data_IF_673293641758
#
_entry.id   IF_673293641758
#
_cell.length_a   1.000
_cell.length_b   1.000
_cell.length_c   1.000
_cell.angle_alpha   90.00
_cell.angle_beta   90.00
_cell.angle_gamma   90.00
#
_symmetry.space_group_name_H-M   'P 1'
#
loop_
_entity.id
_entity.type
_entity.pdbx_description
1 polymer ?
#
# COMPACT_ATOMS: atom_id res chain seq x y z
N UNK A 1 -42.02 -3.57 8.50
CA UNK A 1 -40.91 -3.91 9.10
C UNK A 1 -39.67 -4.02 7.67
N UNK A 2 -38.94 -2.79 8.26
CA UNK A 2 -37.96 -2.59 7.25
C UNK A 2 -36.76 -3.37 7.44
N UNK A 3 -36.90 -5.11 6.76
CA UNK A 3 -35.20 -5.84 6.26
C UNK A 3 -34.21 -4.72 5.48
N UNK A 4 -34.12 -3.56 6.73
CA UNK A 4 -32.74 -2.81 5.29
C UNK A 4 -31.52 -4.23 5.03
N UNK A 5 -31.83 -4.42 4.18
CA UNK A 5 -30.59 -4.93 3.19
C UNK A 5 -29.50 -4.25 3.17
N UNK A 6 -28.43 -4.61 3.68
CA UNK A 6 -27.56 -3.77 4.30
C UNK A 6 -26.30 -3.61 2.91
N UNK A 7 -25.59 -2.17 2.57
CA UNK A 7 -25.41 -2.67 1.16
C UNK A 7 -23.98 -3.66 1.66
N UNK A 8 -23.73 -4.45 0.23
CA UNK A 8 -22.55 -5.04 0.09
C UNK A 8 -21.51 -4.90 -0.04
N UNK A 9 -20.49 -4.83 0.37
CA UNK A 9 -18.83 -4.31 -0.53
C UNK A 9 -18.12 -5.76 -0.91
N UNK A 10 -18.13 -5.81 -2.29
CA UNK A 10 -16.81 -6.55 -2.28
C UNK A 10 -15.46 -5.94 -2.80
N UNK A 11 -14.56 -6.78 -1.61
CA UNK A 11 -12.99 -6.15 -1.80
C UNK A 11 -12.48 -7.06 -3.02
N UNK A 12 -11.50 -6.54 -3.36
CA UNK A 12 -10.74 -7.26 -4.14
C UNK A 12 -8.81 -6.49 -3.97
N UNK A 13 -8.06 -7.50 -3.92
CA UNK A 13 -6.65 -7.20 -3.78
C UNK A 13 -5.96 -7.72 -4.88
N UNK A 14 -4.81 -6.71 -5.08
CA UNK A 14 -3.63 -7.18 -5.75
C UNK A 14 -2.65 -6.69 -5.23
N UNK A 15 -1.41 -7.65 -5.88
CA UNK A 15 -0.29 -7.44 -4.95
C UNK A 15 0.76 -7.88 -5.95
N UNK A 16 2.06 -6.63 -6.24
CA UNK A 16 3.14 -6.86 -6.87
C UNK A 16 4.18 -6.83 -6.29
N UNK A 17 5.47 -7.67 -5.80
CA UNK A 17 6.62 -7.09 -5.61
C UNK A 17 7.24 -7.66 -6.48
N UNK A 18 8.94 -7.25 -6.35
CA UNK A 18 9.74 -8.08 -7.12
C UNK A 18 10.89 -7.16 -6.56
N UNK A 19 12.14 -7.27 -6.41
CA UNK A 19 13.09 -7.12 -5.91
C UNK A 19 14.10 -6.85 -7.20
N UNK A 20 14.63 -5.70 -7.44
CA UNK A 20 15.04 -4.74 -8.38
C UNK A 20 16.52 -4.96 -8.48
N UNK A 21 17.07 -5.22 -7.38
CA UNK A 21 18.58 -5.07 -7.24
C UNK A 21 19.07 -4.88 -5.62
N UNK A 22 20.54 -4.34 -5.42
CA UNK A 22 20.92 -4.53 -4.26
C UNK A 22 21.85 -2.83 -4.09
N UNK A 23 21.89 -2.14 -2.84
CA UNK A 23 22.18 -0.40 -3.21
C UNK A 23 22.44 -0.37 -1.72
N UNK A 24 23.18 0.41 -1.23
CA UNK A 24 23.92 0.75 -0.08
C UNK A 24 23.37 1.93 0.30
N UNK A 25 22.39 1.64 1.57
CA UNK A 25 21.69 2.81 2.30
C UNK A 25 22.32 3.02 3.17
N UNK A 26 22.36 4.43 4.04
CA UNK A 26 22.90 5.09 4.99
C UNK A 26 21.47 4.99 5.78
N UNK A 27 21.99 4.79 7.22
CA UNK A 27 20.73 5.02 7.87
C UNK A 27 20.98 4.40 9.56
N UNK A 28 20.50 5.32 10.49
CA UNK A 28 20.73 5.33 11.71
C UNK A 28 22.45 4.96 12.09
N UNK A 29 23.25 6.06 11.23
CA UNK A 29 24.62 5.93 11.86
C UNK A 29 25.59 4.86 10.84
N UNK A 30 24.79 3.77 10.14
CA UNK A 30 25.39 2.96 9.40
C UNK A 30 25.23 3.02 7.85
N UNK A 31 25.89 2.29 7.19
CA UNK A 31 25.69 1.95 5.74
C UNK A 31 24.84 0.47 6.00
N UNK A 32 23.89 -0.10 4.87
CA UNK A 32 23.42 -1.30 5.07
C UNK A 32 23.35 -1.85 3.53
N UNK A 33 23.73 -3.21 2.85
CA UNK A 33 23.36 -3.25 1.65
C UNK A 33 22.34 -3.94 1.75
N UNK A 34 21.37 -2.99 1.34
CA UNK A 34 20.08 -3.61 1.15
C UNK A 34 19.42 -3.88 -0.41
N UNK A 35 18.24 -4.89 -0.48
CA UNK A 35 17.82 -5.46 -1.37
C UNK A 35 16.64 -4.05 -1.74
N UNK A 36 16.55 -3.50 -2.94
CA UNK A 36 15.88 -2.61 -3.60
C UNK A 36 14.67 -3.48 -3.99
N UNK A 37 13.32 -3.09 -3.32
CA UNK A 37 12.22 -4.04 -3.24
C UNK A 37 10.87 -2.83 -4.31
N UNK A 38 10.34 -3.33 -5.65
CA UNK A 38 9.49 -2.40 -5.98
C UNK A 38 8.39 -3.14 -5.11
N UNK A 39 7.52 -2.45 -4.86
CA UNK A 39 6.09 -2.54 -4.14
C UNK A 39 4.79 -1.97 -4.81
N UNK A 40 4.16 -2.86 -5.29
CA UNK A 40 2.80 -2.12 -6.12
C UNK A 40 1.76 -3.27 -4.78
N UNK A 41 0.60 -2.27 -4.67
CA UNK A 41 -0.42 -3.01 -4.01
C UNK A 41 -1.94 -1.76 -4.44
N UNK A 42 -3.06 -2.90 -5.23
CA UNK A 42 -4.12 -1.86 -5.13
C UNK A 42 -5.12 -3.06 -4.21
N UNK A 43 -5.90 -1.88 -3.72
CA UNK A 43 -7.05 -2.39 -3.13
C UNK A 43 -8.51 -2.03 -3.24
N UNK A 44 -9.62 -2.85 -4.00
CA UNK A 44 -10.52 -1.93 -4.05
C UNK A 44 -12.00 -2.57 -3.67
N UNK A 45 -12.64 -1.71 -3.52
CA UNK A 45 -13.85 -1.68 -2.34
C UNK A 45 -14.97 -1.37 -3.32
N UNK A 46 -15.84 -2.52 -4.16
CA UNK A 46 -17.18 -1.85 -5.15
C UNK A 46 -18.33 -2.45 -4.08
N UNK A 47 -19.05 -0.83 -4.09
CA UNK A 47 -20.59 -1.44 -3.57
C UNK A 47 -21.88 -1.61 -4.44
N UNK A 48 -22.00 -2.84 -3.95
CA UNK A 48 -23.16 -3.26 -4.66
C UNK A 48 -24.40 -2.93 -4.38
N UNK A 49 -25.44 -2.84 -4.73
CA UNK A 49 -27.09 -2.59 -4.43
C UNK A 49 -27.18 -3.48 -3.74
N UNK A 50 -28.01 -3.71 -2.75
CA UNK A 50 -28.86 -4.53 -1.60
C UNK A 50 -29.77 -5.25 -2.49
N UNK A 51 -30.26 -4.65 -3.88
CA UNK A 51 -31.60 -5.37 -4.53
C UNK A 51 -31.34 -5.89 -5.58
N UNK A 52 -30.46 -5.72 -6.71
CA UNK A 52 -30.19 -6.00 -8.18
C UNK A 52 -28.37 -6.28 -8.09
N UNK A 53 -27.61 -6.07 -7.18
CA UNK A 53 -26.31 -5.92 -7.27
C UNK A 53 -25.36 -4.77 -8.24
N UNK A 54 -26.35 -4.34 -8.58
CA UNK A 54 -25.74 -2.87 -9.71
C UNK A 54 -24.72 -2.43 -8.98
N UNK A 55 -23.64 -2.10 -9.03
CA UNK A 55 -21.77 -1.36 -8.83
C UNK A 55 -22.45 0.29 -8.86
N UNK A 56 -22.65 0.11 -7.28
CA UNK A 56 -23.11 1.66 -6.82
C UNK A 56 -21.54 2.62 -6.41
N UNK A 57 -20.67 2.33 -7.24
CA UNK A 57 -19.37 2.65 -7.13
C UNK A 57 -18.07 1.84 -6.43
N UNK A 58 -17.17 2.96 -6.23
CA UNK A 58 -16.02 1.87 -5.32
C UNK A 58 -15.19 3.02 -5.40
N UNK A 59 -14.20 2.70 -4.14
CA UNK A 59 -13.06 3.25 -3.65
C UNK A 59 -12.24 2.39 -4.18
N UNK A 60 -10.84 2.87 -4.74
CA UNK A 60 -9.44 2.21 -4.64
C UNK A 60 -8.48 2.85 -3.85
N UNK A 61 -7.51 2.18 -2.95
CA UNK A 61 -6.48 2.76 -2.67
C UNK A 61 -5.51 2.24 -3.99
N UNK A 62 -4.69 2.52 -4.16
CA UNK A 62 -2.93 2.13 -4.64
C UNK A 62 -2.09 2.43 -3.73
N UNK A 63 -1.32 1.96 -3.70
CA UNK A 63 0.63 2.13 -2.56
C UNK A 63 1.41 1.55 -3.63
N UNK A 64 2.25 2.42 -4.05
CA UNK A 64 3.09 1.67 -5.35
C UNK A 64 4.53 2.52 -4.40
N UNK A 65 5.79 1.75 -4.70
CA UNK A 65 7.21 2.61 -4.39
C UNK A 65 8.22 1.63 -3.91
N UNK A 66 8.94 1.70 -3.03
CA UNK A 66 10.06 1.48 -3.00
C UNK A 66 10.27 0.59 -1.30
N UNK A 67 10.62 -0.63 -1.09
CA UNK A 67 11.05 -0.40 0.37
C UNK A 67 12.70 -1.75 0.27
N UNK A 68 13.24 -1.14 1.69
CA UNK A 68 14.72 -1.58 1.30
C UNK A 68 14.75 -2.33 2.67
N UNK A 69 15.48 -3.74 2.13
CA UNK A 69 15.35 -4.94 3.18
C UNK A 69 17.09 -5.22 3.74
N UNK A 70 17.65 -4.74 4.63
CA UNK A 70 18.73 -5.76 4.71
C UNK A 70 18.58 -6.71 5.65
N UNK A 71 19.49 -7.02 6.29
CA UNK A 71 19.69 -9.05 7.13
C UNK A 71 19.05 -8.32 8.28
N UNK A 72 18.46 -7.17 9.03
CA UNK A 72 18.14 -6.64 10.42
C UNK A 72 16.44 -6.30 9.55
N UNK A 73 16.09 -6.46 8.73
CA UNK A 73 14.76 -5.93 8.10
C UNK A 73 14.41 -4.91 7.40
N UNK A 74 13.57 -3.90 7.36
CA UNK A 74 12.92 -2.84 6.53
C UNK A 74 14.03 -1.14 6.92
N UNK A 75 14.89 -1.26 6.17
CA UNK A 75 15.67 0.17 6.48
C UNK A 75 15.19 1.36 6.38
N UNK A 76 14.45 0.77 5.03
CA UNK A 76 14.02 2.46 4.74
C UNK A 76 12.41 2.33 3.60
N UNK A 77 11.87 3.23 3.69
CA UNK A 77 10.52 2.81 3.02
C UNK A 77 10.25 3.89 2.04
N UNK A 78 9.76 4.52 1.03
CA UNK A 78 9.48 5.34 0.41
C UNK A 78 7.86 5.10 -0.23
N UNK A 79 7.44 5.01 -0.45
CA UNK A 79 5.74 4.78 -1.00
C UNK A 79 4.44 6.14 -1.72
N UNK A 80 4.12 5.93 -2.63
CA UNK A 80 2.72 6.84 -2.45
C UNK A 80 1.65 5.82 -2.74
N UNK A 81 0.60 6.84 -2.08
CA UNK A 81 -0.39 5.81 -1.72
C UNK A 81 -1.33 7.11 -2.21
N UNK A 82 -2.37 6.44 -3.63
CA UNK A 82 -3.47 7.20 -4.09
C UNK A 82 -4.86 6.60 -3.73
N UNK A 83 -5.96 7.41 -3.17
CA UNK A 83 -7.01 7.19 -2.91
C UNK A 83 -7.84 7.56 -4.02
N UNK A 84 -8.68 6.79 -4.73
CA UNK A 84 -9.80 7.23 -5.51
C UNK A 84 -11.26 6.70 -4.87
N UNK A 85 -11.92 7.94 -5.22
CA UNK A 85 -13.29 7.66 -5.31
C UNK A 85 -14.34 8.10 -6.05
N UNK A 86 -15.11 6.74 -7.07
CA UNK A 86 -15.98 6.70 -8.03
C UNK A 86 -14.50 6.93 -9.34
N UNK A 87 -13.59 6.32 -9.34
CA UNK A 87 -12.61 6.73 -10.47
C UNK A 87 -11.96 7.86 -10.54
N UNK A 88 -12.33 8.96 -9.66
CA UNK A 88 -11.81 10.07 -9.25
C UNK A 88 -10.66 10.41 -8.26
N UNK A 89 -9.37 10.65 -8.29
CA UNK A 89 -8.15 10.80 -7.71
C UNK A 89 -8.74 11.91 -6.32
N UNK A 90 -8.85 11.58 -5.70
CA UNK A 90 -9.66 12.26 -4.31
C UNK A 90 -8.08 12.75 -3.43
N UNK A 91 -7.04 11.91 -3.12
CA UNK A 91 -5.92 12.09 -2.53
C UNK A 91 -4.71 11.50 -2.95
N UNK A 92 -3.25 12.19 -2.90
CA UNK A 92 -1.95 11.31 -2.56
C UNK A 92 -1.34 12.04 -1.55
N UNK A 93 -1.09 10.91 -0.75
CA UNK A 93 0.00 10.22 -0.12
C UNK A 93 1.33 10.28 -0.05
N UNK A 94 2.43 11.03 0.40
CA UNK A 94 4.00 10.32 0.56
C UNK A 94 4.27 9.87 1.34
N UNK A 95 4.92 9.04 1.35
CA UNK A 95 5.27 8.37 3.08
C UNK A 95 6.99 8.19 2.69
N UNK A 96 7.64 8.94 3.60
CA UNK A 96 8.82 7.81 3.64
C UNK A 96 9.61 7.81 5.02
N UNK A 97 9.77 6.53 5.44
CA UNK A 97 10.71 6.20 6.67
C UNK A 97 12.21 5.43 6.32
N UNK A 98 12.90 5.92 7.41
CA UNK A 98 14.36 4.99 7.60
C UNK A 98 14.45 5.56 8.73
N UNK A 99 15.58 4.31 8.74
CA UNK A 99 15.91 3.94 10.08
C UNK A 99 16.54 4.94 10.79
N UNK A 100 16.18 4.96 12.38
CA UNK A 100 17.09 6.57 12.84
C UNK A 100 17.96 5.79 13.58
N UNK A 101 17.59 4.33 14.47
CA UNK A 101 18.84 3.41 15.07
C UNK A 101 18.20 2.49 15.54
N UNK A 102 19.39 1.40 15.73
CA UNK A 102 18.99 -0.02 16.69
C UNK A 102 19.58 0.44 17.66
N UNK A 103 18.44 -0.26 18.15
CA UNK A 103 18.90 -0.68 19.44
C UNK A 103 18.36 -2.32 19.66
N UNK A 104 19.95 -2.58 19.70
CA UNK A 104 19.82 -4.10 19.65
C UNK A 104 19.96 -4.89 20.88
N UNK A 105 19.02 -6.03 21.60
CA UNK A 105 18.61 -6.28 23.04
C UNK A 105 20.09 -6.45 23.84
#
# INVERSE_FOLDING_TARGET
>A
MWSGSVAEGRGTYERRIYTEGFEDIEAGGKTYRCARVKYYMKHTITFLSPYDNEDWGKIEWIEEGYHWYADIGLVKSEVTIKTYWWDELEKTDKVSIILTGVTLP
#
